data_IF_936114181569
#
_entry.id   IF_936114181569
#
_cell.length_a   1.000
_cell.length_b   1.000
_cell.length_c   1.000
_cell.angle_alpha   90.00
_cell.angle_beta   90.00
_cell.angle_gamma   90.00
#
_symmetry.space_group_name_H-M   'P 1'
#
loop_
_entity.id
_entity.type
_entity.pdbx_description
1 polymer ?
#
# COMPACT_ATOMS: atom_id res chain seq x y z
N UNK A 1 0.61 45.28 28.90
CA UNK A 1 0.16 44.00 28.51
C UNK A 1 -0.27 42.93 29.57
N UNK A 2 -0.88 42.52 29.57
CA UNK A 2 -1.75 41.70 30.32
C UNK A 2 -0.76 40.23 30.77
N UNK A 3 -0.48 40.10 31.64
CA UNK A 3 1.10 39.32 32.02
C UNK A 3 0.42 37.60 31.96
N UNK A 4 -0.72 37.66 31.82
CA UNK A 4 -1.62 36.43 31.29
C UNK A 4 -1.39 35.96 29.81
N UNK A 5 -1.04 36.76 28.84
CA UNK A 5 -1.09 36.45 27.97
C UNK A 5 -0.65 35.32 26.96
N UNK A 6 1.07 35.11 27.24
CA UNK A 6 1.56 34.03 27.29
C UNK A 6 1.40 32.54 27.83
N UNK A 7 0.81 32.91 29.02
CA UNK A 7 0.00 31.24 29.34
C UNK A 7 -1.24 30.53 28.88
N UNK A 8 -2.09 31.82 28.15
CA UNK A 8 -3.10 31.29 27.23
C UNK A 8 -2.47 30.85 25.92
N UNK A 9 -1.36 31.30 25.34
CA UNK A 9 -0.87 30.74 24.26
C UNK A 9 -0.17 29.38 24.35
N UNK A 10 0.78 29.44 25.42
CA UNK A 10 1.19 28.28 25.89
C UNK A 10 0.23 26.99 26.07
N UNK A 11 -1.08 27.19 26.50
CA UNK A 11 -2.33 26.29 26.74
C UNK A 11 -3.25 25.97 25.17
N UNK A 12 -3.43 26.92 24.41
CA UNK A 12 -4.15 26.60 22.95
C UNK A 12 -2.96 26.04 22.36
N UNK A 13 -1.42 26.07 21.97
CA UNK A 13 -0.63 25.05 21.70
C UNK A 13 -0.23 23.75 21.95
N UNK A 14 -0.60 23.61 23.14
CA UNK A 14 -0.96 22.41 23.75
C UNK A 14 -2.34 21.63 23.34
N UNK A 15 -3.35 22.46 23.36
CA UNK A 15 -4.57 21.80 23.22
C UNK A 15 -4.55 21.55 21.02
N UNK A 16 -3.57 22.21 20.26
CA UNK A 16 -3.51 22.00 19.18
C UNK A 16 -2.28 20.59 18.52
N UNK A 17 -1.58 19.78 19.63
CA UNK A 17 -1.08 19.14 19.22
C UNK A 17 -2.39 17.44 19.13
N UNK A 18 -2.57 17.54 17.99
CA UNK A 18 -3.37 16.30 17.25
C UNK A 18 -3.04 15.32 17.28
N UNK A 19 -3.21 14.02 18.31
CA UNK A 19 -2.43 12.88 17.71
C UNK A 19 -2.88 12.72 16.04
N UNK A 20 -1.56 12.57 15.47
CA UNK A 20 -2.13 12.01 13.70
C UNK A 20 -2.10 10.42 14.25
N UNK A 21 -3.74 9.51 13.44
CA UNK A 21 -3.27 8.79 13.39
C UNK A 21 -2.84 8.16 12.24
N UNK A 22 -1.98 7.52 11.94
CA UNK A 22 -1.69 6.65 10.93
C UNK A 22 -2.70 5.93 9.98
N UNK A 23 -3.10 6.62 8.62
CA UNK A 23 -4.49 6.02 8.07
C UNK A 23 -3.83 4.62 7.72
N UNK A 24 -5.32 3.87 8.19
CA UNK A 24 -4.89 2.25 7.16
C UNK A 24 -4.23 2.49 5.71
N UNK A 25 -3.19 2.09 5.86
CA UNK A 25 -2.46 1.59 4.33
C UNK A 25 -3.34 0.79 3.16
N UNK A 26 -3.18 0.71 1.93
CA UNK A 26 -3.52 0.27 1.01
C UNK A 26 -2.23 -1.11 1.25
N UNK A 27 -2.38 -2.03 1.27
CA UNK A 27 -1.38 -3.22 0.72
C UNK A 27 -1.62 -3.76 -0.49
N UNK A 28 -0.87 -4.50 -0.97
CA UNK A 28 -0.35 -5.49 -2.06
C UNK A 28 -0.40 -7.00 -1.95
N UNK A 29 -0.95 -7.43 -2.26
CA UNK A 29 -0.77 -9.11 -1.90
C UNK A 29 -0.60 -10.07 -3.03
N UNK A 30 0.72 -10.57 -3.63
CA UNK A 30 0.68 -11.87 -4.68
C UNK A 30 0.13 -12.70 -4.40
N UNK A 31 -1.04 -13.25 -5.04
CA UNK A 31 -1.06 -14.80 -5.93
C UNK A 31 0.02 -15.04 -6.29
N UNK A 32 0.72 -16.24 -6.04
CA UNK A 32 2.02 -16.35 -7.09
C UNK A 32 1.89 -17.75 -7.70
N UNK A 33 0.86 -17.83 -8.33
CA UNK A 33 0.43 -19.17 -9.79
C UNK A 33 0.45 -18.49 -11.19
N UNK A 34 0.77 -19.54 -11.98
CA UNK A 34 0.25 -19.55 -12.96
C UNK A 34 -1.18 -19.38 -13.67
N UNK A 35 -1.35 -18.80 -14.91
CA UNK A 35 -2.52 -18.55 -15.80
C UNK A 35 -3.42 -17.84 -14.98
N UNK A 36 -4.27 -17.84 -15.09
CA UNK A 36 -5.52 -17.01 -14.34
C UNK A 36 -5.77 -16.90 -12.93
N UNK A 37 -5.09 -17.70 -12.49
CA UNK A 37 -4.54 -17.75 -10.69
C UNK A 37 -3.86 -17.23 -10.32
N UNK A 38 -2.78 -17.05 -11.18
CA UNK A 38 -2.04 -15.40 -10.59
C UNK A 38 -2.95 -14.37 -10.69
N UNK A 39 -2.34 -13.56 -9.78
CA UNK A 39 -2.90 -12.17 -9.55
C UNK A 39 -2.02 -11.42 -8.21
N UNK A 40 -2.42 -10.02 -8.26
CA UNK A 40 -2.19 -9.41 -7.34
C UNK A 40 -3.26 -8.73 -6.98
N UNK A 41 -3.70 -8.83 -5.45
CA UNK A 41 -4.88 -8.00 -4.64
C UNK A 41 -4.68 -7.05 -3.99
N UNK A 42 -5.09 -6.19 -4.42
CA UNK A 42 -5.58 -4.98 -3.04
C UNK A 42 -6.06 -4.67 -1.77
N UNK A 43 -6.30 -5.00 -0.53
CA UNK A 43 -6.56 -4.83 0.37
C UNK A 43 -6.08 -3.31 1.03
N UNK A 44 -7.46 -2.62 1.78
CA UNK A 44 -7.53 -2.06 3.18
C UNK A 44 -6.81 -2.70 4.17
N UNK A 45 -5.91 -2.34 4.80
CA UNK A 45 -5.77 -2.82 6.57
C UNK A 45 -5.69 -1.81 7.47
N UNK A 46 -6.93 -2.60 8.36
CA UNK A 46 -6.87 -2.35 9.27
C UNK A 46 -6.12 -2.46 10.77
N UNK A 47 -5.40 -1.15 10.95
CA UNK A 47 -3.79 -1.04 11.83
C UNK A 47 -4.38 -1.41 13.22
N UNK A 48 -5.50 -1.43 13.50
CA UNK A 48 -6.50 -1.40 15.12
C UNK A 48 -6.80 -2.73 15.45
N UNK A 49 -7.41 -3.60 14.09
CA UNK A 49 -7.74 -5.10 14.15
C UNK A 49 -6.96 -6.12 13.40
N UNK A 50 -6.27 -5.58 12.21
CA UNK A 50 -5.33 -6.27 11.93
C UNK A 50 -6.22 -6.94 10.80
N UNK A 51 -7.29 -6.78 10.35
CA UNK A 51 -8.25 -7.27 9.38
C UNK A 51 -7.90 -6.70 7.85
N UNK A 52 -7.97 -7.27 6.85
CA UNK A 52 -7.93 -6.74 5.94
C UNK A 52 -9.18 -6.66 4.60
N UNK A 53 -9.43 -5.92 4.19
CA UNK A 53 -11.25 -5.26 3.50
C UNK A 53 -10.52 -5.68 2.10
N UNK A 54 -11.04 -6.18 1.41
CA UNK A 54 -10.49 -6.61 -0.27
C UNK A 54 -11.41 -5.20 -1.42
N UNK A 55 -10.39 -4.96 -1.67
CA UNK A 55 -10.25 -3.57 -2.81
C UNK A 55 -10.44 -4.25 -4.50
N UNK A 56 -9.12 -4.58 -4.65
CA UNK A 56 -9.48 -5.09 -6.67
C UNK A 56 -8.23 -6.20 -6.81
N UNK A 57 -8.26 -6.80 -7.54
CA UNK A 57 -7.98 -8.45 -8.10
C UNK A 57 -7.36 -7.76 -9.41
N UNK A 58 -5.98 -8.06 -9.75
CA UNK A 58 -5.56 -8.28 -11.13
C UNK A 58 -6.03 -9.39 -12.22
N UNK A 59 -6.33 -9.44 -13.44
CA UNK A 59 -6.66 -10.59 -13.89
C UNK A 59 -5.72 -11.04 -14.89
N UNK A 60 -4.11 -10.14 -15.28
CA UNK A 60 -3.83 -10.33 -16.39
C UNK A 60 -2.07 -10.37 -15.99
N UNK A 61 -2.11 -10.78 -14.79
CA UNK A 61 -0.91 -11.02 -14.44
C UNK A 61 -0.47 -12.54 -13.99
N UNK A 62 0.31 -13.49 -14.47
CA UNK A 62 0.87 -14.77 -14.17
C UNK A 62 2.63 -14.46 -13.15
N UNK A 63 2.36 -15.48 -12.31
CA UNK A 63 3.84 -15.10 -11.22
C UNK A 63 4.15 -14.29 -10.91
N UNK A 64 3.39 -13.47 -10.27
CA UNK A 64 3.62 -12.09 -9.59
C UNK A 64 4.52 -12.40 -8.23
N UNK A 65 5.93 -12.35 -8.31
CA UNK A 65 7.09 -12.86 -7.19
C UNK A 65 7.40 -11.54 -6.60
N UNK A 66 7.66 -10.57 -7.68
CA UNK A 66 8.03 -9.38 -7.10
C UNK A 66 6.86 -8.24 -7.55
N UNK A 67 6.94 -7.45 -6.48
CA UNK A 67 6.17 -5.84 -6.49
C UNK A 67 7.15 -4.64 -6.20
N UNK A 68 6.82 -3.69 -7.32
CA UNK A 68 7.69 -2.27 -6.93
C UNK A 68 6.73 -0.85 -6.99
N UNK A 69 6.67 -0.24 -6.12
CA UNK A 69 5.50 1.25 -6.65
C UNK A 69 6.15 2.20 -7.28
N UNK A 70 5.72 3.02 -8.23
CA UNK A 70 6.15 3.60 -8.73
C UNK A 70 5.93 5.46 -7.77
N UNK A 71 6.86 6.07 -7.38
CA UNK A 71 7.50 7.32 -6.69
C UNK A 71 5.94 7.85 -5.74
N UNK A 72 5.59 8.04 -7.16
CA UNK A 72 3.94 8.77 -7.20
C UNK A 72 2.33 8.37 -6.95
N UNK A 73 2.81 6.81 -6.59
CA UNK A 73 1.82 6.05 -6.27
C UNK A 73 0.65 5.61 -7.04
N UNK A 74 1.08 6.11 -8.43
CA UNK A 74 -0.13 5.95 -9.12
C UNK A 74 0.08 4.92 -9.92
N UNK A 75 1.48 4.12 -10.27
CA UNK A 75 1.65 2.51 -10.66
C UNK A 75 1.97 1.51 -9.99
N UNK A 76 1.53 0.33 -9.47
CA UNK A 76 2.41 -0.92 -9.12
C UNK A 76 2.57 -1.78 -10.74
N UNK A 77 4.03 -2.09 -10.37
CA UNK A 77 5.04 -2.88 -11.57
C UNK A 77 5.00 -3.88 -10.57
N UNK A 78 4.71 -5.34 -11.39
CA UNK A 78 5.14 -6.77 -11.08
C UNK A 78 5.67 -7.25 -11.96
N UNK A 79 6.66 -8.56 -12.14
CA UNK A 79 7.29 -9.25 -12.75
C UNK A 79 6.12 -10.49 -13.02
N UNK A 80 5.88 -10.30 -14.16
CA UNK A 80 5.43 -11.21 -14.91
C UNK A 80 5.76 -12.03 -15.68
N UNK A 81 5.21 -13.66 -15.44
CA UNK A 81 6.44 -14.98 -16.14
C UNK A 81 4.89 -15.59 -15.96
N UNK A 82 5.58 -16.51 -17.57
CA UNK A 82 4.10 -17.60 -18.30
C UNK A 82 4.62 -19.18 -17.68
N UNK A 83 6.09 -19.20 -17.13
CA UNK A 83 6.54 -20.17 -16.11
C UNK A 83 7.67 -19.65 -15.70
N UNK A 84 7.40 -19.49 -14.45
CA UNK A 84 8.65 -19.59 -13.19
C UNK A 84 10.06 -20.33 -13.32
N UNK A 85 11.27 -19.41 -13.42
CA UNK A 85 12.54 -20.40 -12.90
C UNK A 85 12.47 -21.02 -14.34
N UNK A 86 11.88 -21.09 -15.76
CA UNK A 86 12.03 -21.52 -16.68
C UNK A 86 13.23 -20.60 -17.56
N UNK A 87 14.08 -20.63 -18.98
CA UNK A 87 14.81 -19.63 -19.25
C UNK A 87 14.48 -18.85 -20.78
N UNK A 88 13.23 -18.98 -20.67
CA UNK A 88 12.54 -17.75 -21.42
C UNK A 88 12.67 -16.26 -20.59
N UNK A 89 12.40 -15.44 -21.36
CA UNK A 89 13.02 -14.11 -20.53
C UNK A 89 11.34 -13.69 -19.81
N UNK A 90 11.07 -12.98 -18.69
CA UNK A 90 10.69 -12.58 -17.85
C UNK A 90 10.35 -11.06 -18.04
N UNK A 91 8.66 -10.84 -17.97
CA UNK A 91 8.20 -9.46 -18.67
C UNK A 91 7.95 -8.52 -17.14
N UNK A 92 7.40 -7.26 -17.53
CA UNK A 92 6.91 -6.45 -16.64
C UNK A 92 5.46 -5.94 -16.74
N UNK A 93 4.92 -6.13 -16.11
CA UNK A 93 3.24 -5.78 -16.01
C UNK A 93 3.30 -4.25 -15.20
N UNK A 94 2.74 -3.19 -15.70
CA UNK A 94 1.86 -2.12 -14.78
C UNK A 94 0.72 -2.44 -14.86
N UNK A 95 0.40 -1.67 -13.42
CA UNK A 95 -1.35 -1.48 -13.15
C UNK A 95 -1.36 0.43 -12.74
#
# INVERSE_FOLDING_TARGET
MPRFLPLVVALVLFLSTQFANAKDPMIFISAFAGGDQGAIHSFNFDLTTGALKPLQRTTSVQNPFFLALSPDKKFLYSIHALKFGSKDAEEIAAF
#
